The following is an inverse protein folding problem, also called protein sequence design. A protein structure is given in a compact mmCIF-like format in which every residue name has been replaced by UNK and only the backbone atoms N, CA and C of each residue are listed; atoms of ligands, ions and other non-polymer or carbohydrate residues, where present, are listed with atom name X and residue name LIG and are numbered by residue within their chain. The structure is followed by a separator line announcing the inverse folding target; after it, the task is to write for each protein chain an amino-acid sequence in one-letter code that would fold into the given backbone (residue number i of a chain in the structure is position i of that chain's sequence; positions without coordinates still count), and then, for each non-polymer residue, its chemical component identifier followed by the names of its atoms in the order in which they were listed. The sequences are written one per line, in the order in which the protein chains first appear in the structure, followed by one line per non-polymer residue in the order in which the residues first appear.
data_IF_091461219656
#
_entry.id   IF_091461219656
#
_cell.length_a   1.000
_cell.length_b   1.000
_cell.length_c   1.000
_cell.angle_alpha   90.00
_cell.angle_beta   90.00
_cell.angle_gamma   90.00
#
_symmetry.space_group_name_H-M   'P 1'
#
loop_
_entity.id
_entity.type
_entity.pdbx_description
1 polymer ?
#
# COMPACT_ATOMS: atom_id res chain seq x y z
N UNK A 1 -11.67 -9.84 1.82
CA UNK A 1 -11.88 -8.73 3.06
C UNK A 1 -11.96 -8.95 4.61
N UNK A 2 -11.30 -8.14 5.59
CA UNK A 2 -11.77 -8.55 6.85
C UNK A 2 -12.81 -8.07 6.98
N UNK A 3 -13.76 -8.71 7.81
CA UNK A 3 -14.75 -8.30 8.42
C UNK A 3 -14.56 -7.53 9.95
N UNK A 4 -12.95 -7.05 10.24
CA UNK A 4 -12.59 -6.57 11.40
C UNK A 4 -12.38 -5.07 10.86
N UNK A 5 -12.78 -4.75 9.55
CA UNK A 5 -12.41 -3.28 9.04
C UNK A 5 -13.62 -2.77 8.31
N UNK A 6 -13.93 -1.59 8.04
CA UNK A 6 -14.79 -0.85 6.92
C UNK A 6 -14.97 -1.63 6.02
N UNK A 7 -14.38 -2.02 5.61
CA UNK A 7 -14.07 -2.71 4.26
C UNK A 7 -15.02 -4.11 3.79
N UNK A 8 -14.56 -4.63 5.20
CA UNK A 8 -15.59 -5.84 5.50
C UNK A 8 -17.02 -5.38 5.48
N UNK A 9 -17.33 -4.29 6.32
CA UNK A 9 -19.17 -3.95 6.59
C UNK A 9 -19.33 -3.46 5.14
N UNK A 10 -18.62 -2.88 4.53
CA UNK A 10 -18.90 -2.45 2.84
C UNK A 10 -19.05 -3.20 2.14
N UNK A 11 -18.36 -3.97 1.82
CA UNK A 11 -18.06 -4.93 0.56
C UNK A 11 -18.51 -6.54 0.89
N UNK A 12 -18.54 -6.78 1.69
CA UNK A 12 -18.89 -8.00 2.20
C UNK A 12 -20.36 -7.98 2.81
N UNK A 13 -20.68 -7.49 3.53
CA UNK A 13 -22.37 -7.22 3.87
C UNK A 13 -22.85 -6.11 3.36
N UNK A 14 -23.14 -5.03 3.58
CA UNK A 14 -24.12 -4.15 2.68
C UNK A 14 -24.00 -4.02 1.41
N UNK A 15 -23.10 -3.69 0.84
CA UNK A 15 -23.16 -3.19 -0.79
C UNK A 15 -23.56 -4.75 -1.07
N UNK A 16 -22.90 -6.25 -1.27
CA UNK A 16 -23.98 -7.06 -1.76
C UNK A 16 -24.91 -7.17 -1.88
N UNK A 17 -25.62 -7.30 -0.51
CA UNK A 17 -26.62 -7.49 0.19
C UNK A 17 -27.81 -6.26 -0.44
N UNK A 18 -27.80 -5.53 -0.31
CA UNK A 18 -28.52 -4.60 -1.05
C UNK A 18 -28.40 -4.24 -2.42
N UNK A 19 -27.34 -4.83 -3.42
CA UNK A 19 -27.53 -5.25 -5.06
C UNK A 19 -28.29 -6.49 -4.86
N UNK A 20 -28.23 -6.86 -4.29
CA UNK A 20 -29.04 -8.76 -4.35
C UNK A 20 -28.04 -9.44 -4.62
N UNK A 21 -27.05 -9.20 -4.23
CA UNK A 21 -25.89 -10.29 -4.95
C UNK A 21 -25.65 -11.15 -3.78
N UNK A 22 -25.34 -12.50 -3.55
CA UNK A 22 -24.82 -13.68 -2.83
C UNK A 22 -23.71 -13.14 -2.39
N UNK A 23 -23.28 -12.96 -1.00
CA UNK A 23 -21.58 -12.81 -0.55
C UNK A 23 -21.45 -14.08 0.16
N UNK A 24 -19.67 -14.36 0.36
CA UNK A 24 -19.93 -15.38 0.82
C UNK A 24 -18.35 -15.00 1.70
N UNK A 25 -18.84 -15.71 3.16
CA UNK A 25 -18.20 -15.75 4.27
C UNK A 25 -17.06 -16.71 4.67
N UNK A 26 -16.03 -16.79 4.82
CA UNK A 26 -15.34 -18.11 4.86
C UNK A 26 -14.13 -18.13 6.44
N UNK A 27 -13.97 -18.47 6.91
CA UNK A 27 -13.38 -18.74 7.90
C UNK A 27 -11.50 -19.62 7.25
N UNK A 28 -10.44 -18.50 6.73
CA UNK A 28 -9.17 -19.01 6.86
C UNK A 28 -8.68 -17.79 6.30
N UNK A 29 -7.14 -18.29 6.06
CA UNK A 29 -6.12 -17.15 5.78
C UNK A 29 -5.78 -17.46 4.08
N UNK A 30 -5.27 -16.47 3.49
CA UNK A 30 -4.85 -16.61 2.08
C UNK A 30 -3.49 -17.95 2.12
N UNK A 31 -2.59 -17.75 2.67
CA UNK A 31 -2.03 -18.63 2.96
C UNK A 31 -1.87 -19.95 4.40
N UNK A 32 -2.01 -21.34 4.12
CA UNK A 32 -1.80 -22.33 5.56
C UNK A 32 -3.45 -22.67 6.15
N UNK A 33 -4.52 -22.50 5.52
CA UNK A 33 -5.40 -23.03 5.65
C UNK A 33 -6.34 -23.78 4.31
N UNK A 34 -6.11 -25.12 4.01
CA UNK A 34 -4.83 -25.79 4.68
C UNK A 34 -3.37 -25.25 3.57
N UNK A 35 -2.99 -24.77 2.25
CA UNK A 35 -2.05 -24.23 1.42
C UNK A 35 -2.77 -22.75 1.22
N UNK A 36 -1.87 -22.64 -0.06
CA UNK A 36 -1.93 -20.68 -0.97
C UNK A 36 -3.22 -21.38 -1.89
N UNK A 37 -3.41 -22.51 -1.93
CA UNK A 37 -5.01 -22.69 -2.86
C UNK A 37 -6.21 -22.47 -2.26
N UNK A 38 -6.35 -22.09 -1.41
CA UNK A 38 -7.67 -21.73 -0.36
C UNK A 38 -8.77 -20.94 -1.23
N UNK A 39 -8.16 -19.85 -1.96
CA UNK A 39 -8.90 -18.94 -2.36
C UNK A 39 -9.37 -19.60 -3.61
N UNK A 40 -8.62 -20.10 -4.63
CA UNK A 40 -9.37 -21.05 -6.13
C UNK A 40 -9.98 -21.54 -5.66
N UNK A 41 -9.81 -22.77 -4.35
CA UNK A 41 -11.04 -23.66 -3.93
C UNK A 41 -12.60 -23.06 -3.71
N UNK A 42 -12.25 -21.63 -2.57
CA UNK A 42 -14.27 -21.18 -2.82
C UNK A 42 -14.08 -20.73 -3.73
N UNK A 43 -13.25 -19.94 -4.72
CA UNK A 43 -13.83 -19.12 -5.90
C UNK A 43 -14.93 -20.32 -6.95
N UNK A 44 -13.57 -21.74 -7.01
CA UNK A 44 -14.58 -22.88 -7.76
C UNK A 44 -15.77 -23.43 -7.02
N UNK A 45 -16.17 -23.82 -5.52
CA UNK A 45 -16.79 -24.64 -5.29
C UNK A 45 -18.14 -23.82 -5.35
N UNK A 46 -17.89 -22.28 -4.92
CA UNK A 46 -18.85 -21.54 -4.59
C UNK A 46 -19.31 -20.31 -5.99
N UNK A 47 -18.34 -21.04 -7.17
CA UNK A 47 -18.93 -20.28 -8.28
C UNK A 47 -18.76 -19.00 -8.46
N UNK A 48 -17.66 -18.30 -7.84
CA UNK A 48 -17.58 -16.45 -7.29
C UNK A 48 -17.02 -15.85 -8.41
N UNK A 49 -18.02 -14.88 -8.85
CA UNK A 49 -17.67 -13.85 -9.77
C UNK A 49 -17.01 -12.77 -9.75
N UNK A 50 -16.83 -12.47 -8.24
CA UNK A 50 -15.78 -11.01 -8.27
C UNK A 50 -15.30 -11.72 -6.53
N UNK A 51 -13.63 -11.28 -6.44
CA UNK A 51 -13.36 -11.25 -5.10
C UNK A 51 -12.57 -10.11 -4.96
N UNK A 52 -12.93 -9.91 -3.92
CA UNK A 52 -12.01 -7.54 -3.07
C UNK A 52 -11.26 -8.28 -1.86
N UNK A 53 -9.72 -7.89 -2.45
CA UNK A 53 -8.97 -8.49 -0.81
C UNK A 53 -8.11 -7.76 -1.21
N UNK A 54 -6.78 -7.64 -0.67
CA UNK A 54 -5.61 -6.84 -0.47
C UNK A 54 -4.22 -7.22 -1.44
N UNK A 55 -3.57 -6.64 -1.98
CA UNK A 55 -2.51 -7.31 -2.61
C UNK A 55 -1.48 -7.56 -1.47
N UNK A 56 -1.31 -7.60 -0.13
CA UNK A 56 -0.29 -8.82 0.26
C UNK A 56 -0.65 -10.11 0.42
N UNK A 57 -2.27 -10.01 0.29
CA UNK A 57 -2.31 -11.96 0.80
C UNK A 57 -2.35 -12.22 -0.93
N UNK A 58 -2.05 -11.10 -2.10
CA UNK A 58 -1.88 -12.09 -3.40
C UNK A 58 -0.28 -11.95 -3.59
N UNK A 59 0.56 -11.33 -2.84
CA UNK A 59 1.99 -11.46 -2.77
C UNK A 59 2.25 -12.88 -1.51
N UNK A 60 1.66 -12.74 -0.67
CA UNK A 60 1.73 -13.88 0.19
C UNK A 60 1.95 -15.45 -0.26
N UNK A 61 0.60 -15.19 -1.26
CA UNK A 61 -0.14 -16.20 -1.93
C UNK A 61 1.19 -16.83 -3.27
N UNK A 62 1.72 -15.61 -4.04
CA UNK A 62 2.78 -16.08 -4.87
C UNK A 62 4.07 -16.11 -4.31
N UNK A 63 4.40 -16.14 -3.33
CA UNK A 63 5.71 -16.07 -2.22
C UNK A 63 5.41 -17.93 -1.92
N UNK A 64 4.41 -18.39 -1.52
CA UNK A 64 4.02 -19.90 -1.43
C UNK A 64 4.17 -20.97 -2.96
N UNK A 65 3.09 -20.50 -3.72
CA UNK A 65 3.29 -20.49 -4.95
C UNK A 65 3.32 -20.19 -6.22
N UNK A 66 5.01 -19.22 -6.42
CA UNK A 66 5.45 -18.54 -7.64
C UNK A 66 4.74 -19.09 -8.88
N UNK A 67 4.41 -20.35 -8.78
CA UNK A 67 4.08 -20.57 -10.57
C UNK A 67 2.74 -21.15 -10.53
N UNK A 68 1.82 -20.49 -9.37
CA UNK A 68 -0.09 -20.91 -9.29
C UNK A 68 -0.45 -22.41 -9.62
N UNK A 69 1.40 -23.36 -9.22
CA UNK A 69 0.57 -24.80 -9.74
C UNK A 69 -0.96 -24.96 -8.73
N UNK A 70 -1.34 -24.95 -7.50
CA UNK A 70 -2.12 -25.05 -6.99
C UNK A 70 -3.75 -24.30 -7.78
N UNK A 71 -3.39 -23.28 -8.56
CA UNK A 71 -4.77 -22.63 -9.27
C UNK A 71 -5.04 -23.66 -10.36
N UNK A 72 -3.83 -24.75 -10.92
CA UNK A 72 -4.63 -25.52 -11.61
C UNK A 72 -5.59 -26.65 -11.06
N UNK A 73 -5.63 -26.83 -10.10
CA UNK A 73 -6.55 -27.91 -9.15
C UNK A 73 -8.02 -27.40 -9.45
N UNK A 74 -8.28 -25.81 -10.07
CA UNK A 74 -9.37 -25.64 -9.33
C UNK A 74 -9.67 -24.84 -10.42
N UNK A 75 -11.12 -25.09 -11.00
CA UNK A 75 -11.91 -24.24 -12.30
C UNK A 75 -12.36 -23.31 -11.54
N UNK A 76 -12.00 -22.45 -12.52
CA UNK A 76 -12.55 -20.15 -12.44
C UNK A 76 -12.95 -19.98 -13.24
N UNK A 77 -13.87 -21.09 -14.57
CA UNK A 77 -14.67 -20.30 -15.37
C UNK A 77 -15.71 -19.18 -15.29
N UNK A 78 -15.87 -19.46 -13.90
CA UNK A 78 -16.84 -18.08 -13.76
C UNK A 78 -16.63 -17.16 -12.97
N UNK A 79 -15.09 -16.70 -12.69
CA UNK A 79 -14.26 -15.94 -12.00
C UNK A 79 -14.21 -14.64 -13.33
N UNK A 80 -14.68 -13.81 -12.93
CA UNK A 80 -14.70 -12.27 -13.78
C UNK A 80 -13.85 -11.25 -13.74
N UNK A 81 -13.82 -10.84 -12.06
CA UNK A 81 -12.61 -9.96 -11.97
C UNK A 81 -12.29 -9.88 -10.80
N UNK A 82 -11.00 -9.32 -10.03
CA UNK A 82 -10.52 -9.73 -9.07
C UNK A 82 -10.27 -7.96 -8.51
N UNK A 83 -10.79 -7.00 -7.58
CA UNK A 83 -10.17 -6.05 -7.03
C UNK A 83 -9.31 -6.17 -5.79
N UNK A 84 -8.17 -5.29 -5.81
CA UNK A 84 -7.45 -5.53 -4.72
C UNK A 84 -7.58 -3.69 -4.21
N UNK A 85 -6.97 -3.26 -3.01
CA UNK A 85 -7.33 -2.36 -2.31
C UNK A 85 -6.27 -2.49 -0.83
N UNK A 86 -6.06 -1.12 -0.52
CA UNK A 86 -5.19 -1.05 0.97
C UNK A 86 -4.18 -0.68 1.30
N UNK A 87 -3.19 -1.00 -0.13
CA UNK A 87 -2.40 -0.55 -0.15
C UNK A 87 -1.55 -0.79 -1.62
N UNK A 88 -0.88 0.44 -2.16
CA UNK A 88 -0.06 0.32 -3.61
C UNK A 88 0.01 -1.62 -3.74
N UNK A 89 -0.43 -1.52 -5.49
CA UNK A 89 -0.66 -2.67 -5.81
C UNK A 89 0.68 -2.30 -7.02
N UNK A 90 1.64 -3.42 -6.49
CA UNK A 90 2.92 -3.56 -7.15
C UNK A 90 2.69 -4.29 -8.75
N UNK A 91 3.50 -3.51 -9.65
CA UNK A 91 3.24 -4.08 -11.17
C UNK A 91 3.65 -5.55 -11.28
N UNK A 92 4.50 -6.05 -10.23
CA UNK A 92 5.27 -7.84 -10.30
C UNK A 92 3.90 -8.72 -9.51
N UNK A 93 3.44 -8.20 -8.77
CA UNK A 93 1.94 -8.82 -8.30
C UNK A 93 0.97 -8.81 -9.17
N UNK A 94 0.49 -7.56 -9.78
CA UNK A 94 -0.63 -7.18 -10.67
C UNK A 94 -0.38 -8.25 -12.08
N UNK A 95 1.29 -8.10 -12.49
CA UNK A 95 1.16 -9.53 -13.93
C UNK A 95 0.81 -10.45 -13.56
N UNK A 96 1.94 -10.57 -12.38
CA UNK A 96 1.33 -12.49 -12.07
C UNK A 96 0.24 -12.57 -11.21
N UNK A 97 -0.64 -12.12 -11.42
CA UNK A 97 -2.31 -12.07 -10.79
C UNK A 97 -3.04 -11.95 -12.16
N UNK A 98 -2.87 -11.45 -13.05
CA UNK A 98 -3.18 -11.10 -14.42
C UNK A 98 -2.55 -12.83 -15.18
N UNK A 99 -1.55 -12.57 -15.25
CA UNK A 99 -1.09 -13.34 -15.92
C UNK A 99 -1.77 -15.55 -15.77
N UNK A 100 -2.07 -15.75 -14.16
CA UNK A 100 -2.20 -16.31 -14.17
C UNK A 100 -4.02 -17.23 -13.72
N UNK A 101 -4.71 -15.68 -13.45
CA UNK A 101 -6.00 -15.55 -13.64
C UNK A 101 -6.70 -15.80 -14.60
N UNK A 102 -6.19 -14.97 -15.55
CA UNK A 102 -6.89 -14.36 -17.48
C UNK A 102 -7.69 -13.98 -16.94
N UNK A 103 -7.98 -12.80 -16.20
CA UNK A 103 -9.25 -11.72 -15.32
C UNK A 103 -8.55 -10.42 -15.21
N UNK A 104 -9.58 -9.34 -15.43
CA UNK A 104 -8.73 -8.17 -15.08
C UNK A 104 -8.36 -7.79 -13.29
N UNK A 105 -7.64 -7.32 -13.55
CA UNK A 105 -7.00 -7.19 -11.86
C UNK A 105 -7.03 -5.33 -11.64
N UNK A 106 -8.04 -5.47 -10.91
CA UNK A 106 -8.16 -3.89 -10.58
C UNK A 106 -7.85 -3.34 -9.50
N UNK A 107 -6.98 -2.35 -9.54
CA UNK A 107 -6.42 -1.95 -8.51
C UNK A 107 -7.41 -0.54 -8.25
N UNK A 108 -7.71 -0.02 -6.53
CA UNK A 108 -8.66 0.84 -6.63
C UNK A 108 -8.15 1.90 -5.04
N UNK A 109 -8.06 2.33 -5.30
CA UNK A 109 -7.82 3.31 -4.12
C UNK A 109 -8.98 4.29 -3.43
N UNK A 110 -9.33 3.95 -2.01
CA UNK A 110 -9.90 4.53 -1.31
C UNK A 110 -9.60 4.72 0.59
N UNK A 111 -10.13 5.46 1.27
CA UNK A 111 -9.97 5.70 2.41
C UNK A 111 -11.04 5.34 2.93
N UNK A 112 -11.04 4.44 4.73
CA UNK A 112 -12.39 4.00 5.27
C UNK A 112 -13.18 5.89 5.69
N UNK A 113 -12.67 6.95 5.63
CA UNK A 113 -13.69 8.13 5.29
C UNK A 113 -14.26 8.27 4.27
N UNK A 114 -14.09 7.88 3.36
CA UNK A 114 -14.46 7.78 1.96
C UNK A 114 -15.70 7.05 1.32
N UNK A 115 -15.74 6.23 2.41
CA UNK A 115 -16.65 5.21 2.05
C UNK A 115 -16.79 4.02 0.52
N UNK A 116 -15.88 4.55 -0.19
CA UNK A 116 -16.17 4.54 -1.39
C UNK A 116 -14.78 4.43 -2.13
N UNK A 117 -14.57 3.19 -3.35
CA UNK A 117 -13.12 4.29 -4.36
C UNK A 117 -13.43 5.52 -4.52
N UNK A 118 -12.01 6.17 -4.58
CA UNK A 118 -11.78 7.44 -5.37
C UNK A 118 -11.34 7.47 -6.16
N UNK A 119 -10.57 6.44 -6.56
CA UNK A 119 -10.17 5.97 -8.25
C UNK A 119 -10.36 4.35 -8.32
N UNK A 120 -10.71 4.65 -9.50
CA UNK A 120 -10.94 2.77 -9.76
C UNK A 120 -11.69 2.61 -11.27
N UNK A 121 -11.06 1.02 -11.86
CA UNK A 121 -11.78 0.78 -12.71
C UNK A 121 -13.51 0.07 -12.82
N UNK A 122 -14.55 1.13 -12.69
CA UNK A 122 -15.93 0.74 -12.62
C UNK A 122 -16.34 -0.11 -13.48
N UNK A 123 -16.25 -1.43 -13.82
CA UNK A 123 -16.13 -2.17 -14.60
C UNK A 123 -17.58 -2.23 -15.37
N UNK A 124 -18.96 -2.26 -14.29
CA UNK A 124 -19.66 -1.90 -14.47
C UNK A 124 -20.36 -0.66 -15.11
N UNK A 125 -19.17 0.33 -15.61
CA UNK A 125 -19.75 1.45 -16.20
C UNK A 125 -18.80 1.94 -17.66
N UNK A 126 -17.42 1.47 -17.33
CA UNK A 126 -16.50 1.64 -18.66
C UNK A 126 -15.20 0.73 -18.19
N UNK A 127 -14.83 0.15 -18.54
CA UNK A 127 -13.41 -0.94 -18.34
C UNK A 127 -12.93 -0.16 -19.26
N UNK A 128 -11.43 0.90 -18.56
CA UNK A 128 -10.26 1.46 -19.14
C UNK A 128 -9.25 0.39 -19.09
N UNK A 129 -8.54 0.78 -20.12
CA UNK A 129 -6.76 -0.36 -19.98
C UNK A 129 -6.55 0.17 -18.83
N UNK A 130 -6.08 -1.10 -18.46
CA UNK A 130 -5.27 -1.13 -16.88
C UNK A 130 -3.95 -0.30 -16.99
N UNK A 131 -3.39 0.37 -16.19
CA UNK A 131 -2.18 0.87 -16.21
C UNK A 131 -0.98 0.26 -15.00
N UNK A 132 -0.59 -0.13 -14.97
CA UNK A 132 0.58 -0.94 -13.96
C UNK A 132 0.65 0.39 -12.72
N UNK A 133 0.31 0.37 -11.64
CA UNK A 133 0.47 1.07 -10.58
C UNK A 133 -0.39 2.06 -10.40
N UNK A 134 -1.71 2.18 -11.23
CA UNK A 134 -2.46 2.97 -10.95
C UNK A 134 -3.83 2.32 -10.71
N UNK A 135 -4.64 3.54 -9.49
CA UNK A 135 -5.91 2.88 -9.54
C UNK A 135 -6.52 3.09 -10.43
N UNK A 136 -6.18 3.73 -11.67
CA UNK A 136 -7.32 4.16 -12.92
C UNK A 136 -7.42 6.05 -12.34
N UNK A 137 -8.79 5.64 -12.83
CA UNK A 137 -9.25 7.27 -12.99
C UNK A 137 -10.03 7.39 -11.30
N UNK A 138 -10.50 8.73 -11.34
CA UNK A 138 -11.37 9.05 -10.50
C UNK A 138 -12.73 8.60 -11.17
N UNK A 139 -13.38 8.02 -9.20
CA UNK A 139 -14.74 6.94 -10.12
C UNK A 139 -16.15 8.46 -10.14
N UNK A 140 -16.90 7.89 -10.44
CA UNK A 140 -18.12 9.03 -10.42
C UNK A 140 -18.34 9.73 -9.28
N UNK A 141 -18.56 11.04 -9.39
CA UNK A 141 -18.64 11.88 -8.23
C UNK A 141 -17.39 12.52 -7.30
N UNK A 142 -16.08 12.46 -7.87
CA UNK A 142 -14.83 11.89 -7.28
C UNK A 142 -14.31 13.48 -8.31
N UNK A 143 -14.18 14.97 -7.30
CA UNK A 143 -13.44 15.50 -8.12
C UNK A 143 -11.59 15.82 -7.53
N UNK A 144 -10.36 14.42 -8.04
CA UNK A 144 -9.73 14.73 -7.38
C UNK A 144 -8.83 15.70 -8.60
N UNK A 145 -7.97 15.87 -7.15
CA UNK A 145 -6.44 16.80 -7.75
C UNK A 145 -5.72 16.63 -7.77
N UNK A 146 -4.22 17.16 -8.12
CA UNK A 146 -3.16 17.19 -7.16
C UNK A 146 -2.52 18.59 -6.99
N UNK A 147 -2.16 18.93 -5.98
CA UNK A 147 -1.60 20.06 -5.62
C UNK A 147 -0.29 20.33 -4.97
N UNK A 148 -0.36 21.84 -5.29
CA UNK A 148 1.28 21.83 -4.10
C UNK A 148 1.10 22.38 -2.71
N UNK A 149 2.15 22.45 -1.96
CA UNK A 149 2.02 23.40 -0.27
C UNK A 149 0.91 24.38 -0.38
N UNK A 150 0.96 25.60 -1.48
CA UNK A 150 0.17 26.38 -1.49
C UNK A 150 -1.44 26.44 -1.78
N UNK A 151 -1.99 25.10 -2.15
CA UNK A 151 -2.80 24.54 -2.54
C UNK A 151 -3.46 24.73 -4.00
N UNK A 152 -2.20 25.12 -5.02
CA UNK A 152 -2.27 25.27 -6.23
C UNK A 152 -2.39 24.11 -7.19
N UNK A 153 -3.08 23.76 -7.67
CA UNK A 153 -3.13 22.85 -9.21
C UNK A 153 -1.96 22.71 -9.48
N UNK A 154 -0.93 21.75 -9.55
CA UNK A 154 0.14 21.35 -10.41
C UNK A 154 0.21 20.55 -11.70
N UNK A 155 1.18 20.56 -12.79
CA UNK A 155 0.79 19.68 -13.95
C UNK A 155 0.80 18.23 -13.65
N UNK A 156 0.02 17.84 -14.62
CA UNK A 156 0.13 16.51 -14.68
C UNK A 156 1.21 15.81 -14.80
N UNK A 157 1.36 14.87 -14.18
CA UNK A 157 2.64 13.59 -14.27
C UNK A 157 3.76 14.57 -12.44
N UNK A 158 3.53 15.71 -12.32
CA UNK A 158 4.20 16.08 -11.05
C UNK A 158 3.78 15.42 -10.01
N UNK A 159 4.45 15.55 -9.04
CA UNK A 159 3.77 14.42 -7.72
C UNK A 159 3.98 15.67 -5.96
N UNK A 160 2.06 15.47 -5.66
CA UNK A 160 1.77 16.57 -5.19
C UNK A 160 0.90 15.47 -4.04
N UNK A 161 0.46 16.70 -3.11
CA UNK A 161 -0.91 16.60 -2.35
C UNK A 161 -1.93 15.65 -3.36
N UNK A 162 -2.56 14.68 -2.97
CA UNK A 162 -3.76 14.06 -3.47
C UNK A 162 -4.78 14.92 -2.69
N UNK A 163 -6.01 15.46 -3.10
CA UNK A 163 -6.94 16.30 -2.60
C UNK A 163 -8.22 16.25 -3.45
N UNK A 164 -9.31 16.22 -2.60
CA UNK A 164 -10.69 16.12 -3.28
C UNK A 164 -11.65 16.89 -3.46
N UNK A 165 -11.73 17.83 -3.98
CA UNK A 165 -12.35 19.02 -4.61
C UNK A 165 -13.71 18.56 -3.84
N UNK A 166 -14.34 19.70 -2.80
CA UNK A 166 -16.01 19.63 -2.15
C UNK A 166 -16.80 20.39 -2.96
N UNK A 167 -17.64 19.35 -2.69
CA UNK A 167 -18.43 18.50 -1.56
C UNK A 167 -17.64 17.23 -2.25
N UNK A 168 -17.73 16.85 -1.09
CA UNK A 168 -17.47 14.90 -1.36
C UNK A 168 -18.87 14.28 -1.71
N UNK A 169 -18.66 12.94 -2.12
CA UNK A 169 -20.03 12.17 -2.52
C UNK A 169 -20.65 11.72 -1.57
N UNK A 170 -22.08 11.81 -1.47
CA UNK A 170 -22.91 11.42 -0.61
C UNK A 170 -22.34 9.33 0.07
N UNK A 171 -21.84 9.30 1.25
CA UNK A 171 -21.61 8.14 1.61
C UNK A 171 -20.14 8.61 2.40
N UNK A 172 -19.65 10.10 2.36
CA UNK A 172 -18.21 10.14 2.85
C UNK A 172 -17.89 10.38 3.99
N UNK A 173 -17.49 10.38 5.04
CA UNK A 173 -17.03 10.69 6.45
C UNK A 173 -17.90 11.88 6.96
N UNK A 174 -18.95 12.07 7.76
CA UNK A 174 -19.70 13.42 7.66
C UNK A 174 -19.16 14.69 8.46
N UNK A 175 -18.43 13.26 9.78
CA UNK A 175 -17.64 14.20 10.74
C UNK A 175 -16.77 13.18 11.56
N UNK A 176 -16.59 13.30 12.66
CA UNK A 176 -15.74 12.53 13.64
C UNK A 176 -17.38 12.48 14.90
N UNK A 177 -17.15 11.35 15.28
CA UNK A 177 -17.96 11.36 16.76
C UNK A 177 -17.88 12.21 17.97
N UNK A 178 -18.81 13.30 18.11
CA UNK A 178 -18.47 14.51 19.28
C UNK A 178 -17.07 14.99 19.14
N UNK A 179 -16.64 15.28 17.68
CA UNK A 179 -15.11 16.10 17.49
C UNK A 179 -15.11 16.90 16.21
N UNK A 180 -15.95 17.14 15.70
CA UNK A 180 -16.56 18.23 14.63
C UNK A 180 -14.62 18.97 14.65
N UNK A 181 -14.56 19.47 15.44
CA UNK A 181 -13.58 20.34 15.44
C UNK A 181 -12.25 19.56 14.75
N UNK A 182 -11.94 18.44 15.42
CA UNK A 182 -11.00 17.15 15.12
C UNK A 182 -10.93 17.32 13.13
N UNK A 183 -12.50 16.96 12.83
CA UNK A 183 -12.72 16.22 11.95
C UNK A 183 -12.32 17.89 10.63
N UNK A 184 -12.51 19.01 11.47
CA UNK A 184 -12.08 20.08 10.76
C UNK A 184 -10.70 20.22 10.06
N UNK A 185 -10.32 19.69 11.23
CA UNK A 185 -8.47 20.03 11.27
C UNK A 185 -7.43 18.63 10.73
N UNK A 186 -8.16 17.98 10.69
CA UNK A 186 -7.24 16.73 10.23
C UNK A 186 -7.95 16.97 8.55
N UNK A 187 -8.96 17.09 8.00
CA UNK A 187 -9.32 16.41 6.62
C UNK A 187 -9.95 17.84 5.82
N UNK A 188 -9.78 18.80 6.12
CA UNK A 188 -10.55 20.15 6.00
C UNK A 188 -9.67 21.62 5.60
N UNK A 189 -8.90 21.58 6.95
CA UNK A 189 -7.97 22.95 7.17
C UNK A 189 -6.50 23.21 6.21
N UNK A 190 -5.97 22.42 6.18
CA UNK A 190 -4.77 22.21 5.19
C UNK A 190 -4.76 22.88 3.81
N UNK A 191 -5.74 22.28 3.14
CA UNK A 191 -6.20 22.36 2.01
C UNK A 191 -7.94 23.19 1.65
N UNK A 192 -7.88 24.47 1.90
CA UNK A 192 -9.07 24.93 1.49
C UNK A 192 -9.72 24.90 1.03
N UNK A 193 -11.23 24.54 0.47
CA UNK A 193 -11.94 24.05 -0.14
C UNK A 193 -11.99 22.95 -0.66
N UNK A 194 -11.28 21.69 -0.25
CA UNK A 194 -10.44 20.40 -0.38
C UNK A 194 -10.66 19.72 0.43
N UNK A 195 -11.00 18.18 0.31
CA UNK A 195 -10.63 17.01 1.34
C UNK A 195 -9.28 16.70 1.57
N UNK A 196 -8.52 16.58 2.67
CA UNK A 196 -7.20 16.24 2.32
C UNK A 196 -7.25 14.44 2.29
N UNK A 197 -6.97 14.16 1.82
CA UNK A 197 -6.41 12.68 1.41
C UNK A 197 -4.87 12.00 2.84
N UNK A 198 -4.26 13.28 2.81
CA UNK A 198 -2.84 12.85 3.00
C UNK A 198 -2.23 11.66 2.31
N UNK A 199 -2.75 11.52 1.23
CA UNK A 199 -2.08 10.79 0.29
C UNK A 199 -1.45 11.55 -0.64
N UNK A 200 -0.05 11.18 -1.06
CA UNK A 200 0.89 11.62 -2.02
C UNK A 200 1.04 11.12 -3.57
N UNK A 201 1.17 11.92 -4.74
CA UNK A 201 1.32 10.92 -6.23
C UNK A 201 0.86 11.99 -7.06
N UNK A 202 0.15 11.69 -8.27
CA UNK A 202 -0.22 12.82 -9.51
C UNK A 202 -0.66 11.86 -10.56
N UNK A 203 -1.73 12.32 -11.39
CA UNK A 203 -2.51 12.50 -12.46
C UNK A 203 -1.61 12.80 -13.54
N UNK A 204 -1.60 11.53 -14.72
CA UNK A 204 -1.00 11.51 -15.96
C UNK A 204 -1.73 12.28 -16.74
N UNK A 205 -0.97 12.34 -17.95
CA UNK A 205 -2.42 13.20 -19.10
C UNK A 205 -3.12 12.39 -19.68
N UNK A 206 -3.29 11.31 -19.54
CA UNK A 206 -4.26 10.42 -19.68
C UNK A 206 -5.71 10.70 -18.78
N UNK A 207 -5.32 11.41 -17.85
CA UNK A 207 -6.07 11.39 -16.01
C UNK A 207 -6.26 10.33 -15.74
N UNK A 208 -5.16 9.47 -15.63
CA UNK A 208 -5.13 8.26 -14.45
C UNK A 208 -4.22 8.59 -13.20
N UNK A 209 -5.12 7.93 -12.01
CA UNK A 209 -4.23 8.84 -10.77
C UNK A 209 -3.41 7.68 -10.85
N UNK A 210 -1.98 8.36 -9.95
CA UNK A 210 -1.31 7.34 -9.24
C UNK A 210 -0.84 7.58 -7.94
N UNK A 211 -1.19 6.40 -6.84
CA UNK A 211 -1.02 7.26 -5.29
C UNK A 211 0.40 6.32 -5.33
N UNK A 212 0.93 6.93 -4.85
CA UNK A 212 2.90 7.01 -4.32
C UNK A 212 3.08 7.22 -2.69
N UNK A 213 2.49 6.96 -2.18
CA UNK A 213 2.61 7.33 -0.46
C UNK A 213 2.12 8.16 0.04
N UNK A 214 2.33 8.24 1.14
CA UNK A 214 1.37 9.00 2.21
C UNK A 214 1.87 10.22 1.96
N UNK A 215 1.48 11.58 2.59
CA UNK A 215 2.17 12.71 2.53
C UNK A 215 3.27 13.08 3.81
N UNK A 216 2.88 11.65 4.62
CA UNK A 216 4.02 11.94 5.63
C UNK A 216 5.32 10.65 5.27
N UNK A 217 4.92 10.09 4.77
CA UNK A 217 6.22 8.91 4.23
C UNK A 217 6.53 9.35 3.24
N UNK A 218 6.45 11.14 2.34
CA UNK A 218 7.97 11.45 1.47
C UNK A 218 8.61 12.15 2.00
N UNK A 219 9.47 11.69 1.80
CA UNK A 219 11.19 11.89 2.48
C UNK A 219 12.11 13.23 1.43
N UNK A 220 12.03 14.09 2.41
CA UNK A 220 12.80 15.17 2.11
C UNK A 220 13.79 15.89 1.95
N UNK A 221 14.68 15.20 0.98
CA UNK A 221 16.07 14.54 0.76
C UNK A 221 17.01 16.16 0.37
N UNK A 222 17.31 17.32 0.88
CA UNK A 222 17.71 18.30 0.24
C UNK A 222 17.51 18.98 -0.46
N UNK A 223 15.56 19.07 -0.32
CA UNK A 223 14.77 20.14 -1.00
C UNK A 223 13.80 19.55 -2.49
N UNK A 224 13.95 18.14 -2.54
CA UNK A 224 13.56 16.87 -3.19
C UNK A 224 12.39 16.01 -2.22
N UNK A 225 11.49 16.12 -3.26
CA UNK A 225 10.24 15.46 -2.59
C UNK A 225 10.35 13.98 -3.00
N UNK A 226 10.66 12.74 -2.16
CA UNK A 226 11.05 11.48 -2.86
C UNK A 226 10.10 10.64 -2.74
N UNK A 227 9.46 9.83 -3.00
CA UNK A 227 8.58 8.97 -2.67
C UNK A 227 9.00 7.90 -2.05
N UNK A 228 9.13 7.01 -0.77
CA UNK A 228 9.34 5.72 -0.17
C UNK A 228 8.68 4.73 -1.22
N UNK A 229 7.27 4.39 -1.44
CA UNK A 229 6.64 3.63 -2.72
C UNK A 229 7.61 3.24 -3.99
N UNK A 230 8.15 4.67 -4.33
CA UNK A 230 8.88 4.44 -5.73
C UNK A 230 10.13 3.55 -5.44
N UNK A 231 10.77 3.70 -4.09
CA UNK A 231 12.13 3.25 -3.94
C UNK A 231 11.87 1.94 -3.54
N UNK A 232 10.74 1.29 -3.11
CA UNK A 232 10.25 0.27 -2.71
C UNK A 232 10.13 -0.39 -3.55
N UNK A 233 9.50 0.00 -4.55
CA UNK A 233 9.32 -0.38 -5.81
C UNK A 233 10.45 -1.22 -6.46
N UNK A 234 11.50 -0.49 -6.53
CA UNK A 234 12.79 -0.19 -7.08
C UNK A 234 13.55 -1.58 -6.08
N UNK A 235 13.48 -1.84 -4.99
CA UNK A 235 14.01 -2.97 -4.14
C UNK A 235 13.41 -3.87 -3.86
N UNK A 236 11.95 -3.89 -4.61
CA UNK A 236 11.18 -5.14 -4.70
C UNK A 236 11.39 -6.34 -6.07
N UNK A 237 12.19 -5.29 -6.61
CA UNK A 237 12.33 -5.94 -8.16
C UNK A 237 13.65 -6.79 -8.19
N UNK A 238 14.46 -6.97 -6.79
CA UNK A 238 15.63 -7.51 -6.35
C UNK A 238 14.48 -9.20 -6.31
N UNK A 239 15.95 -9.86 -6.88
CA UNK A 239 14.92 -11.58 -7.21
C UNK A 239 15.37 -12.48 -5.67
N UNK A 240 16.11 -11.84 -4.78
CA UNK A 240 16.17 -12.60 -3.05
C UNK A 240 15.20 -11.61 -1.84
N UNK A 241 14.57 -10.35 -2.79
CA UNK A 241 14.15 -9.56 -1.81
C UNK A 241 12.17 -10.12 -1.43
N UNK A 242 11.85 -10.64 -0.55
CA UNK A 242 10.94 -11.27 -0.35
C UNK A 242 9.68 -9.63 0.32
N UNK A 243 9.90 -8.66 0.99
CA UNK A 243 9.84 -7.56 1.22
C UNK A 243 10.44 -6.45 1.78
N UNK A 244 10.14 -5.24 1.65
CA UNK A 244 10.49 -4.05 1.62
C UNK A 244 10.10 -3.23 2.31
N UNK A 245 11.11 -2.18 3.34
CA UNK A 245 10.14 -0.85 3.44
C UNK A 245 11.38 -0.15 3.64
N UNK A 246 10.80 1.42 2.94
CA UNK A 246 11.44 2.61 3.16
C UNK A 246 11.16 3.55 3.92
N UNK A 247 11.75 4.19 4.59
CA UNK A 247 10.99 5.60 5.94
C UNK A 247 12.39 6.48 5.60
N UNK A 248 12.02 8.01 5.77
CA UNK A 248 12.88 8.74 6.09
C UNK A 248 13.41 9.44 7.71
N UNK A 249 14.89 9.24 7.65
CA UNK A 249 15.40 9.47 9.06
C UNK A 249 15.87 11.14 8.81
N UNK A 250 15.83 11.69 10.22
CA UNK A 250 16.28 13.02 10.16
C UNK A 250 17.93 12.81 9.95
N UNK A 251 18.41 13.72 9.06
CA UNK A 251 19.60 14.09 8.75
C UNK A 251 20.17 15.65 9.04
N UNK A 252 21.28 15.79 9.36
CA UNK A 252 21.54 17.52 9.76
C UNK A 252 21.83 18.17 9.18
N UNK A 253 22.32 17.64 7.64
CA UNK A 253 22.70 18.62 6.49
C UNK A 253 21.61 18.47 5.33
N UNK A 254 20.80 17.23 4.85
CA UNK A 254 19.81 16.89 3.93
C UNK A 254 18.20 17.08 4.29
N UNK A 255 17.81 17.22 6.25
CA UNK A 255 16.77 17.24 6.35
C UNK A 255 16.45 15.72 6.70
N UNK A 256 16.21 15.26 5.78
CA UNK A 256 15.84 14.00 5.68
C UNK A 256 16.72 12.89 4.95
N UNK A 257 17.21 11.46 5.03
CA UNK A 257 17.76 10.46 4.23
C UNK A 257 16.90 9.45 4.47
N UNK A 258 16.80 8.69 3.24
CA UNK A 258 16.22 7.08 3.31
C UNK A 258 17.13 6.28 3.61
N UNK A 259 16.41 5.29 4.62
CA UNK A 259 16.61 3.87 4.76
C UNK A 259 16.15 2.88 4.66
N UNK A 260 16.51 1.85 3.88
CA UNK A 260 15.95 0.68 3.59
C UNK A 260 15.70 -0.62 4.60
N UNK A 261 14.18 -0.90 4.32
CA UNK A 261 14.63 -2.20 5.24
C UNK A 261 14.13 -3.75 4.32
N UNK A 262 15.17 -4.93 4.23
CA UNK A 262 14.59 -6.23 3.41
C UNK A 262 14.45 -7.22 3.95
N UNK A 263 13.38 -7.64 3.79
CA UNK A 263 13.08 -9.31 4.70
C UNK A 263 13.26 -10.11 2.99
N UNK A 264 14.55 -10.79 3.22
CA UNK A 264 14.91 -11.91 2.21
C UNK A 264 14.20 -12.96 2.06
N UNK A 265 13.74 -13.53 0.71
CA UNK A 265 12.96 -14.79 0.32
C UNK A 265 13.28 -16.17 1.35
N UNK A 266 12.78 -17.04 1.30
CA UNK A 266 12.70 -18.17 1.77
C UNK A 266 14.02 -19.06 1.21
N UNK A 267 15.30 -19.88 1.82
CA UNK A 267 16.16 -20.24 0.99
C UNK A 267 17.25 -19.29 0.53
N UNK A 268 17.13 -17.73 0.64
CA UNK A 268 18.55 -17.35 0.17
C UNK A 268 19.72 -17.49 1.13
N UNK A 269 20.47 -18.08 0.45
CA UNK A 269 22.57 -18.05 0.84
C UNK A 269 23.34 -17.47 0.62
N UNK A 270 22.72 -16.46 0.08
CA UNK A 270 23.83 -15.06 -0.46
C UNK A 270 24.01 -14.57 0.73
N UNK A 271 25.39 -13.79 0.85
CA UNK A 271 25.96 -12.62 1.87
C UNK A 271 24.71 -11.34 1.71
N UNK A 272 24.09 -10.84 3.36
CA UNK A 272 22.92 -10.23 3.46
C UNK A 272 23.93 -8.55 2.75
N UNK A 273 25.10 -8.25 2.53
CA UNK A 273 26.11 -7.30 2.54
C UNK A 273 26.33 -6.73 1.08
N UNK A 274 26.26 -8.21 0.31
CA UNK A 274 26.37 -8.30 -1.63
C UNK A 274 24.64 -8.04 -2.00
N UNK A 275 23.83 -8.42 -0.87
CA UNK A 275 22.23 -8.23 -1.51
C UNK A 275 21.78 -6.75 -1.42
N UNK A 276 22.69 -6.20 0.24
CA UNK A 276 22.58 -4.80 0.16
C UNK A 276 22.98 -3.79 -0.51
N UNK A 277 24.44 -4.14 -1.12
CA UNK A 277 24.66 -3.11 -1.73
C UNK A 277 24.61 -3.35 -3.40
N UNK A 278 24.07 -4.42 -4.10
CA UNK A 278 22.94 -4.29 -4.95
C UNK A 278 21.51 -3.35 -5.26
N UNK A 279 21.04 -3.68 -3.94
CA UNK A 279 19.88 -2.56 -3.92
C UNK A 279 19.79 -1.48 -3.72
N UNK A 280 21.04 -1.15 -3.12
CA UNK A 280 21.46 0.41 -3.35
C UNK A 280 21.66 0.73 -4.66
N UNK A 281 22.53 0.12 -4.98
CA UNK A 281 23.06 0.55 -6.52
C UNK A 281 21.78 0.44 -7.36
N UNK A 282 20.53 -0.18 -7.46
CA UNK A 282 19.30 -0.10 -8.06
C UNK A 282 18.55 0.78 -8.10
N UNK A 283 18.69 1.48 -6.67
CA UNK A 283 18.09 2.67 -6.37
C UNK A 283 18.74 3.80 -6.90
N UNK A 284 19.79 4.05 -7.27
CA UNK A 284 21.09 4.99 -7.53
C UNK A 284 20.61 5.04 -8.86
N UNK A 285 20.77 3.48 -9.56
CA UNK A 285 20.55 3.84 -11.04
C UNK A 285 19.10 4.05 -11.72
N UNK A 286 18.06 3.67 -10.83
CA UNK A 286 16.77 4.16 -11.12
C UNK A 286 16.00 5.39 -10.43
N UNK A 287 16.18 5.70 -9.74
CA UNK A 287 15.52 6.76 -8.80
C UNK A 287 17.15 8.04 -9.33
N UNK A 288 18.18 8.02 -8.98
CA UNK A 288 19.03 8.51 -9.75
C UNK A 288 19.94 8.92 -7.86
N UNK A 289 20.95 9.27 -7.90
CA UNK A 289 21.90 9.79 -7.18
C UNK A 289 21.20 10.67 -5.92
N UNK A 290 19.99 11.56 -6.46
CA UNK A 290 19.37 12.70 -5.61
C UNK A 290 18.67 12.24 -4.30
N UNK A 291 18.25 10.56 -4.68
CA UNK A 291 17.69 9.89 -3.79
C UNK A 291 18.42 9.78 -2.08
N UNK A 292 19.54 10.08 -2.22
CA UNK A 292 21.03 9.64 -1.07
C UNK A 292 20.37 8.25 -0.50
N UNK A 293 20.15 7.49 -1.11
CA UNK A 293 19.71 5.96 -0.36
C UNK A 293 20.86 4.86 -0.75
N UNK A 294 21.40 5.78 1.07
CA UNK A 294 22.91 4.53 1.01
C UNK A 294 22.73 3.57 2.02
N UNK A 295 21.55 3.61 2.94
CA UNK A 295 22.25 2.38 3.97
C UNK A 295 20.61 1.58 3.63
N UNK A 296 20.49 0.71 3.83
CA UNK A 296 19.89 -0.69 4.31
C UNK A 296 20.17 -1.71 4.73
N UNK A 297 18.90 -2.43 6.14
CA UNK A 297 19.71 -3.57 6.36
C UNK A 297 18.85 -4.56 6.40
N UNK A 298 18.95 -5.96 6.37
CA UNK A 298 18.32 -7.18 6.27
C UNK A 298 17.56 -7.08 7.85
N UNK A 299 16.34 -7.77 7.45
CA UNK A 299 15.11 -7.86 8.58
C UNK A 299 14.66 -9.41 8.56
N UNK A 300 14.33 -9.80 9.77
CA UNK A 300 13.51 -11.05 9.76
C UNK A 300 11.65 -10.94 9.53
N UNK A 301 11.51 -10.07 9.36
CA UNK A 301 10.18 -9.54 9.45
C UNK A 301 10.17 -7.82 9.40
N UNK A 302 8.89 -7.35 8.74
CA UNK A 302 8.49 -5.59 9.09
C UNK A 302 7.85 -5.66 10.30
N UNK A 303 7.45 -4.53 11.09
CA UNK A 303 6.67 -4.55 11.78
C UNK A 303 5.00 -3.73 11.20
N UNK A 304 3.92 -4.97 11.41
CA UNK A 304 2.80 -4.71 10.46
C UNK A 304 1.78 -4.58 12.02
N UNK A 305 0.61 -4.01 11.52
CA UNK A 305 -0.68 -3.96 12.17
C UNK A 305 -1.23 -5.37 11.67
N UNK A 306 -2.28 -5.75 12.32
CA UNK A 306 -3.33 -7.09 12.26
C UNK A 306 -3.81 -7.10 10.79
N UNK A 307 -3.86 -6.03 9.86
CA UNK A 307 -4.20 -5.55 8.77
C UNK A 307 -3.10 -6.25 7.76
N UNK A 308 -2.12 -6.20 8.29
CA UNK A 308 -0.91 -6.14 7.31
C UNK A 308 -0.28 -4.60 7.10
N UNK A 309 -0.56 -3.64 7.61
CA UNK A 309 -0.19 -2.20 7.48
C UNK A 309 1.08 -2.52 7.66
N UNK A 310 2.23 -1.81 7.09
CA UNK A 310 3.24 -1.29 7.97
C UNK A 310 3.37 -0.07 9.00
N UNK A 311 4.03 -0.01 9.72
CA UNK A 311 4.14 0.74 11.02
C UNK A 311 5.36 1.70 10.57
N UNK A 312 5.47 2.45 9.53
CA UNK A 312 6.61 3.22 8.87
C UNK A 312 6.53 4.63 10.20
N UNK A 313 5.99 5.17 10.63
CA UNK A 313 5.72 5.70 11.54
C UNK A 313 6.38 5.80 13.08
N UNK A 314 6.26 4.54 13.26
CA UNK A 314 6.58 4.10 14.51
C UNK A 314 8.08 4.00 14.47
N UNK A 315 8.67 3.08 13.48
CA UNK A 315 10.01 2.03 13.26
C UNK A 315 10.79 3.90 12.91
N UNK A 316 10.08 5.22 12.60
CA UNK A 316 10.89 6.20 12.20
C UNK A 316 11.13 7.12 13.41
N UNK A 317 10.10 7.11 14.38
CA UNK A 317 10.46 7.54 15.37
C UNK A 317 11.70 6.71 16.26
N UNK A 318 11.52 5.47 15.94
CA UNK A 318 12.87 4.51 17.06
C UNK A 318 13.70 5.16 16.37
N UNK A 319 14.06 5.22 15.05
CA UNK A 319 15.43 5.53 14.31
C UNK A 319 16.14 7.27 14.64
N UNK A 320 15.08 7.98 14.91
CA UNK A 320 15.29 9.13 15.26
C UNK A 320 14.95 9.31 17.01
N UNK A 321 15.29 8.30 17.78
CA UNK A 321 15.20 8.40 19.10
C UNK A 321 14.46 9.49 19.49
N UNK A 322 13.02 9.17 18.99
CA UNK A 322 11.88 9.90 19.35
C UNK A 322 10.37 9.23 20.22
N UNK A 323 10.23 9.49 21.47
CA UNK A 323 9.31 9.22 22.38
C UNK A 323 7.91 8.67 21.28
N UNK A 324 7.70 7.23 21.35
CA UNK A 324 6.21 6.53 20.58
C UNK A 324 5.37 5.74 21.50
N UNK A 325 4.87 5.63 21.38
CA UNK A 325 3.72 4.45 21.81
C UNK A 325 3.41 3.31 20.78
N UNK A 326 3.68 2.02 21.48
CA UNK A 326 3.10 1.04 20.36
C UNK A 326 1.18 1.22 20.04
N UNK A 327 1.43 0.74 18.83
CA UNK A 327 -0.14 0.88 17.90
C UNK A 327 -0.74 -0.21 18.82
N UNK A 328 -1.95 -0.36 19.37
CA UNK A 328 -2.89 -1.31 19.33
C UNK A 328 -3.52 -1.99 18.49
N UNK A 329 -3.24 -1.78 17.54
CA UNK A 329 -3.18 -2.44 16.56
C UNK A 329 -2.46 -3.67 15.66
N UNK A 330 -1.16 -3.22 16.58
CA UNK A 330 0.12 -3.92 16.05
C UNK A 330 -0.09 -5.31 16.29
N UNK A 331 0.34 -6.26 15.22
CA UNK A 331 0.31 -7.46 15.14
C UNK A 331 1.19 -8.54 16.09
N UNK A 332 2.63 -8.09 16.33
CA UNK A 332 3.23 -8.56 17.39
C UNK A 332 4.22 -7.59 18.12
N UNK A 333 3.83 -7.30 19.59
CA UNK A 333 4.74 -5.69 19.69
C UNK A 333 6.64 -5.78 19.78
N UNK A 334 7.12 -7.38 20.06
CA UNK A 334 8.18 -7.84 20.13
C UNK A 334 8.82 -7.53 19.21
N UNK A 335 8.03 -7.12 17.51
CA UNK A 335 9.43 -7.16 16.40
C UNK A 335 9.71 -5.50 16.78
N UNK A 336 9.56 -4.55 17.71
CA UNK A 336 9.96 -3.28 18.06
C UNK A 336 11.37 -3.17 17.98
N UNK A 337 11.40 -4.02 19.10
CA UNK A 337 12.43 -4.49 20.02
C UNK A 337 13.90 -4.71 18.55
N UNK A 338 13.40 -6.09 18.16
CA UNK A 338 14.05 -6.40 16.69
C UNK A 338 14.36 -5.09 15.80
N UNK A 339 13.66 -4.34 15.42
CA UNK A 339 13.91 -3.26 14.51
C UNK A 339 14.50 -2.60 15.27
N UNK A 340 14.55 -2.43 16.51
CA UNK A 340 15.72 -1.32 17.27
C UNK A 340 16.88 -1.75 17.22
N UNK A 341 16.96 -3.08 17.15
CA UNK A 341 18.31 -3.61 17.23
C UNK A 341 18.73 -3.61 15.85
N UNK A 342 17.89 -3.83 14.98
CA UNK A 342 18.66 -3.56 13.70
C UNK A 342 19.31 -2.54 13.43
N UNK A 343 18.12 -1.27 13.96
CA UNK A 343 18.52 0.25 13.24
C UNK A 343 19.58 0.67 14.16
N UNK A 344 19.83 -0.12 15.24
CA UNK A 344 20.99 0.42 16.34
C UNK A 344 22.77 -0.48 15.31
N UNK A 345 22.55 -1.35 14.72
CA UNK A 345 23.71 -1.81 14.08
C UNK A 345 23.60 -1.12 12.40
N UNK A 346 23.04 -0.29 12.49
CA UNK A 346 23.66 0.40 11.28
C UNK A 346 24.04 2.03 11.65
N UNK A 347 23.43 2.12 12.81
CA UNK A 347 23.64 3.41 12.78
C UNK A 347 22.07 4.87 13.64
N UNK A 348 21.52 4.01 13.93
CA UNK A 348 20.47 4.84 14.00
C UNK A 348 19.81 4.54 15.42
N UNK A 349 18.97 4.35 15.82
CA UNK A 349 18.49 4.32 17.24
C UNK A 349 19.42 4.48 18.53
N UNK A 350 19.82 4.54 18.91
CA UNK A 350 20.49 4.49 20.48
C UNK A 350 20.41 3.43 21.46
N UNK A 351 21.38 2.33 21.75
CA UNK A 351 20.66 1.30 22.69
C UNK A 351 20.24 1.97 24.03
N UNK A 352 19.32 1.09 24.45
CA UNK A 352 18.57 1.03 25.52
C UNK A 352 19.85 0.72 26.63
N UNK A 353 20.39 2.08 27.52
CA UNK A 353 20.68 1.78 28.47
C UNK A 353 20.26 0.87 29.70
#
# INVERSE_FOLDING_TARGET
SDVGWVVGHSYIVYAPLLKGCTTIIFEGKPVGTPDAGVFWRVISEHKVKVMFTAPTAFRAIKREDPKAELLKNYDLSNFKALFLAGERLDPDTLRWAENNLGVPVIDHWWQTETGWAIAGNCLGLHQYPIKEGSPTKPAPGWNLQVVDANCNPIKAGDIGALVVKLPLPPGSLPTLWNNDQGFIKAYLEEFPGYYKTADAGFIDEDGYAFVMSRTDDIINVAGHRLSTGAMEEVLADHPDVAECAVLGVDDKLKGQVPIGFLVLNAGVTRDADDIIKETIQMVRDRIGPVASFKTATVVKRLPKTRSGKILRGTIQKIADNKPYKAPATIDDPVILDEMTEALSGIGYAKAKD
#
